data_IF_333094379846
#
_entry.id   IF_333094379846
#
_cell.length_a   1.000
_cell.length_b   1.000
_cell.length_c   1.000
_cell.angle_alpha   90.00
_cell.angle_beta   90.00
_cell.angle_gamma   90.00
#
_symmetry.space_group_name_H-M   'P 1'
#
loop_
_entity.id
_entity.type
_entity.pdbx_description
1 polymer ?
#
# COMPACT_ATOMS: atom_id res chain seq x y z
N UNK A 1 -14.82 10.76 7.17
CA UNK A 1 -15.18 9.67 6.77
C UNK A 1 -15.15 9.14 5.56
N UNK A 2 -14.13 8.46 4.82
CA UNK A 2 -14.52 8.23 3.21
C UNK A 2 -14.45 6.57 3.45
N UNK A 3 -15.49 6.39 2.56
CA UNK A 3 -15.56 5.11 2.19
C UNK A 3 -16.01 4.49 0.96
N UNK A 4 -14.91 3.80 -0.19
CA UNK A 4 -15.18 4.03 -0.90
C UNK A 4 -14.95 2.16 -2.07
N UNK A 5 -15.41 1.51 -2.85
CA UNK A 5 -15.34 0.37 -3.46
C UNK A 5 -14.05 0.25 -3.80
N UNK A 6 -13.03 -0.96 -3.63
CA UNK A 6 -11.91 -0.93 -4.23
C UNK A 6 -11.93 -0.85 -5.58
N UNK A 7 -10.90 -0.40 -5.95
CA UNK A 7 -10.63 -0.26 -7.88
C UNK A 7 -10.43 -1.55 -8.05
N UNK A 8 -10.59 -1.85 -9.15
CA UNK A 8 -10.27 -3.39 -9.60
C UNK A 8 -10.97 -4.76 -9.05
N UNK A 9 -9.88 -5.44 -8.79
CA UNK A 9 -10.21 -6.86 -8.12
C UNK A 9 -10.62 -6.46 -6.31
N UNK A 10 -11.94 -7.08 -6.85
CA UNK A 10 -12.80 -6.82 -5.66
C UNK A 10 -12.08 -8.32 -4.46
N UNK A 11 -11.13 -7.78 -4.01
CA UNK A 11 -10.85 -8.67 -2.58
C UNK A 11 -10.29 -7.58 -1.28
N UNK A 12 -10.50 -8.42 -0.28
CA UNK A 12 -10.01 -7.99 0.83
C UNK A 12 -8.67 -6.67 1.02
N UNK A 13 -7.57 -7.56 0.84
CA UNK A 13 -6.55 -7.19 0.30
C UNK A 13 -6.23 -5.79 0.05
N UNK A 14 -7.06 -6.22 -1.58
CA UNK A 14 -6.85 -4.67 -2.78
C UNK A 14 -7.80 -3.63 -1.86
N UNK A 15 -8.64 -3.77 -1.48
CA UNK A 15 -9.48 -2.56 -0.61
C UNK A 15 -8.37 -2.49 0.47
N UNK A 16 -7.72 -3.13 1.27
CA UNK A 16 -6.72 -2.78 2.50
C UNK A 16 -5.60 -1.75 1.71
N UNK A 17 -5.13 -2.16 0.57
CA UNK A 17 -4.12 -1.78 0.15
C UNK A 17 -4.44 -0.23 -0.08
N UNK A 18 -5.54 -0.20 -1.11
CA UNK A 18 -5.93 1.40 -1.27
C UNK A 18 -6.45 2.47 -0.16
N UNK A 19 -6.98 1.55 0.95
CA UNK A 19 -6.97 2.51 1.82
C UNK A 19 -5.90 3.19 2.74
N UNK A 20 -4.76 2.84 2.41
CA UNK A 20 -3.58 3.15 2.78
C UNK A 20 -2.98 4.47 1.76
N UNK A 21 -3.69 4.17 0.41
CA UNK A 21 -2.96 4.59 -0.92
C UNK A 21 -3.78 5.91 -0.42
N UNK A 22 -5.25 5.93 -0.33
CA UNK A 22 -6.19 7.16 -0.10
C UNK A 22 -5.97 7.86 1.26
N UNK A 23 -5.01 7.29 2.51
CA UNK A 23 -5.05 7.98 3.74
C UNK A 23 -3.75 9.24 2.65
N UNK A 24 -2.86 8.46 2.55
CA UNK A 24 -1.78 9.06 2.35
C UNK A 24 -1.69 10.07 1.08
N UNK A 25 -2.77 9.75 -0.13
CA UNK A 25 -3.32 11.19 -0.71
C UNK A 25 -4.16 12.36 0.29
N UNK A 26 -4.71 11.90 1.00
CA UNK A 26 -5.27 12.62 1.70
C UNK A 26 -4.58 13.15 2.34
N UNK A 27 -3.45 13.00 3.25
CA UNK A 27 -2.56 13.56 4.15
C UNK A 27 -1.60 14.30 3.09
N UNK A 28 -1.55 13.60 1.32
CA UNK A 28 -0.38 15.49 1.26
C UNK A 28 -1.48 16.58 1.00
N UNK A 29 -2.87 16.38 0.13
CA UNK A 29 -4.20 17.26 -0.08
C UNK A 29 -4.04 18.17 1.13
N UNK A 30 -3.84 17.57 2.70
CA UNK A 30 -3.65 18.20 3.69
C UNK A 30 -2.46 18.89 4.02
N UNK A 31 -1.54 18.79 2.90
CA UNK A 31 -0.10 19.73 3.57
C UNK A 31 0.52 18.75 4.70
N UNK A 32 0.18 17.19 5.02
CA UNK A 32 0.49 16.63 6.05
C UNK A 32 1.94 16.04 5.33
N UNK A 33 3.15 16.53 6.42
CA UNK A 33 4.74 15.77 5.88
C UNK A 33 4.94 14.73 6.66
N UNK A 34 4.12 14.07 8.30
CA UNK A 34 4.34 13.16 8.79
C UNK A 34 3.29 12.86 9.36
N UNK A 35 2.35 11.45 9.40
CA UNK A 35 1.75 10.66 9.11
C UNK A 35 1.60 9.22 9.69
N UNK A 36 1.15 8.88 10.60
CA UNK A 36 0.43 7.65 10.67
C UNK A 36 -0.19 7.30 10.61
N UNK A 37 -0.43 5.49 9.81
CA UNK A 37 -1.45 4.76 9.42
C UNK A 37 -1.42 3.55 9.99
N UNK A 38 -2.70 3.60 10.86
CA UNK A 38 -3.15 2.28 11.44
C UNK A 38 -4.19 1.62 11.09
N UNK A 39 -3.72 0.52 10.51
CA UNK A 39 -4.25 -0.21 9.95
C UNK A 39 -3.98 -2.13 10.77
N UNK A 40 -5.23 -2.99 10.77
CA UNK A 40 -5.51 -3.77 11.33
C UNK A 40 -4.81 -5.47 10.60
N UNK A 41 -4.90 -4.49 8.88
CA UNK A 41 -4.33 -5.49 7.92
C UNK A 41 -2.30 -5.82 7.96
N UNK A 42 -2.89 -7.02 8.97
CA UNK A 42 -1.08 -7.96 8.67
C UNK A 42 -0.49 -8.03 7.76
N UNK A 43 -1.66 -8.28 6.49
CA UNK A 43 -1.08 -8.09 4.92
C UNK A 43 -0.37 -7.01 4.35
N UNK A 44 -0.95 -5.79 4.99
CA UNK A 44 -0.47 -4.57 4.35
C UNK A 44 0.62 -4.11 5.44
N UNK A 45 0.80 -4.21 6.63
CA UNK A 45 2.27 -4.03 7.49
C UNK A 45 3.11 -5.39 7.24
N UNK A 46 3.14 -6.31 7.27
CA UNK A 46 4.06 -7.22 6.55
C UNK A 46 4.41 -7.04 5.14
N UNK A 47 3.51 -6.56 4.08
CA UNK A 47 4.11 -6.43 2.95
C UNK A 47 4.62 -5.14 2.99
N UNK A 48 4.10 -3.99 3.39
CA UNK A 48 4.91 -2.40 3.84
C UNK A 48 6.83 -2.73 4.38
N UNK A 49 6.79 -4.05 5.69
CA UNK A 49 7.79 -3.94 6.44
C UNK A 49 8.79 -5.18 5.52
N UNK A 50 8.33 -5.99 4.74
CA UNK A 50 8.95 -7.23 4.96
C UNK A 50 9.38 -7.35 2.91
N UNK A 51 7.66 -7.27 2.63
CA UNK A 51 7.54 -7.52 0.89
C UNK A 51 8.47 -6.98 0.03
N UNK A 52 7.45 -5.60 0.54
CA UNK A 52 7.66 -4.72 -1.03
C UNK A 52 9.27 -4.64 -1.27
N UNK A 53 10.18 -4.76 -0.02
CA UNK A 53 11.95 -4.39 -0.01
C UNK A 53 12.15 -5.81 -0.98
N UNK A 54 11.33 -6.69 -0.66
CA UNK A 54 12.53 -7.96 -1.61
C UNK A 54 12.12 -8.08 -2.86
N UNK A 55 10.43 -8.04 -3.17
CA UNK A 55 9.75 -7.73 -4.81
C UNK A 55 10.58 -7.10 -5.00
N UNK A 56 10.86 -5.87 -5.24
CA UNK A 56 11.41 -4.68 -5.02
C UNK A 56 12.93 -5.06 -5.73
N UNK A 57 13.39 -5.61 -4.70
CA UNK A 57 14.97 -6.70 -5.46
C UNK A 57 14.33 -7.72 -6.29
N UNK A 58 13.88 -8.79 -6.26
CA UNK A 58 13.38 -9.93 -6.98
C UNK A 58 13.08 -9.61 -7.95
N UNK A 59 12.01 -8.34 -8.78
CA UNK A 59 12.10 -8.12 -9.97
C UNK A 59 10.03 -8.44 -9.45
N UNK A 60 9.27 -8.00 -8.49
CA UNK A 60 8.32 -8.21 -8.19
C UNK A 60 7.72 -9.88 -8.65
N UNK A 61 8.19 -10.78 -7.98
CA UNK A 61 7.76 -12.39 -7.77
C UNK A 61 7.67 -12.70 -6.91
N UNK A 62 6.94 -13.26 -6.14
CA UNK A 62 6.51 -14.11 -4.91
C UNK A 62 7.51 -15.29 -5.07
N UNK A 63 7.09 -16.07 -3.40
CA UNK A 63 8.13 -16.96 -3.07
C UNK A 63 8.20 -18.23 -4.06
N UNK A 64 7.00 -18.02 -4.82
CA UNK A 64 6.62 -19.55 -5.89
C UNK A 64 7.13 -18.86 -7.60
N UNK A 65 8.01 -18.24 -7.14
CA UNK A 65 8.12 -17.19 -9.00
C UNK A 65 6.99 -16.82 -9.75
N UNK A 66 5.99 -16.42 -9.19
CA UNK A 66 5.04 -15.81 -9.96
C UNK A 66 5.17 -14.75 -9.91
N UNK A 67 4.90 -13.38 -10.31
CA UNK A 67 4.44 -12.37 -10.74
C UNK A 67 3.99 -12.23 -9.29
N UNK A 68 4.07 -11.02 -8.63
CA UNK A 68 2.87 -10.24 -7.42
C UNK A 68 1.73 -9.73 -8.34
N UNK A 69 0.56 -10.46 -7.71
CA UNK A 69 -0.72 -9.94 -8.22
C UNK A 69 -1.16 -8.86 -7.85
N UNK A 70 -0.88 -8.01 -6.47
CA UNK A 70 -1.08 -7.17 -6.12
C UNK A 70 0.33 -6.07 -6.67
N UNK A 71 1.04 -6.09 -7.57
CA UNK A 71 1.89 -5.31 -7.77
C UNK A 71 1.61 -3.65 -8.00
N UNK A 72 0.79 -3.45 -9.06
CA UNK A 72 -0.23 -2.29 -9.32
C UNK A 72 -0.40 -1.53 -8.26
N UNK A 73 -1.34 -2.17 -7.35
CA UNK A 73 -1.84 -1.61 -6.65
C UNK A 73 -0.78 -1.02 -5.00
N UNK A 74 0.03 -1.99 -5.05
CA UNK A 74 1.44 -1.45 -3.98
C UNK A 74 2.34 -0.27 -4.72
N UNK A 75 2.79 -0.49 -6.31
CA UNK A 75 3.20 0.53 -7.17
C UNK A 75 2.87 2.05 -6.18
N UNK A 76 1.61 1.95 -6.33
CA UNK A 76 0.34 3.20 -6.57
C UNK A 76 0.40 3.52 -5.03
N UNK A 77 -0.15 3.34 -3.93
CA UNK A 77 0.28 2.88 -2.96
C UNK A 77 1.74 3.54 -2.45
N UNK A 78 2.95 2.84 -2.87
CA UNK A 78 3.98 3.72 -2.55
C UNK A 78 4.02 5.02 -3.48
N UNK A 79 4.03 5.05 -4.49
CA UNK A 79 3.83 6.34 -5.28
C UNK A 79 3.23 7.62 -4.57
N UNK A 80 1.96 6.90 -4.01
CA UNK A 80 1.12 8.27 -2.72
C UNK A 80 1.68 8.47 -1.35
N UNK A 81 2.70 7.41 -0.90
CA UNK A 81 3.46 7.67 0.04
C UNK A 81 4.77 8.32 -0.31
N UNK A 82 4.88 8.29 -1.15
CA UNK A 82 6.84 8.95 -1.78
C UNK A 82 6.26 10.47 -1.47
N UNK A 83 7.94 10.94 -0.39
CA UNK A 83 8.22 11.97 0.21
C UNK A 83 7.02 12.16 1.54
N UNK A 84 6.76 11.90 1.89
CA UNK A 84 5.47 11.32 3.59
C UNK A 84 6.81 10.64 4.47
N UNK A 85 6.64 11.50 5.72
CA UNK A 85 7.56 10.46 6.71
C UNK A 85 6.50 9.76 7.26
N UNK A 86 6.16 8.46 7.05
CA UNK A 86 5.01 7.50 7.42
C UNK A 86 5.13 6.71 8.23
N UNK A 87 4.51 6.02 8.97
CA UNK A 87 4.57 5.09 10.31
C UNK A 87 3.54 3.89 9.87
N UNK A 88 3.62 2.95 9.56
CA UNK A 88 2.67 1.35 9.26
C UNK A 88 2.90 0.68 10.71
#
# INVERSE_FOLDING_TARGET
NVSARARGRQTNNNAEIQAVEVAARIAKHEGLWRIRIVTDSKFVIDATKNWIPEWRRNGWRNSRGCPVVNKEEFMDMMDALSGLDYVL
#
